data_IF_914631130336
#
_entry.id   IF_914631130336
#
_cell.length_a   1.000
_cell.length_b   1.000
_cell.length_c   1.000
_cell.angle_alpha   90.00
_cell.angle_beta   90.00
_cell.angle_gamma   90.00
#
_symmetry.space_group_name_H-M   'P 1'
#
loop_
_entity.id
_entity.type
_entity.pdbx_description
1 polymer ?
#
# COMPACT_ATOMS: atom_id res chain seq x y z
N UNK A 1 -22.95 12.86 2.21
CA UNK A 1 -21.55 12.77 2.56
C UNK A 1 -21.54 11.52 1.57
N UNK A 2 -20.90 12.09 0.46
CA UNK A 2 -20.34 10.95 -0.61
C UNK A 2 -19.24 9.85 0.64
N UNK A 3 -20.03 8.27 0.08
CA UNK A 3 -18.88 7.57 1.22
C UNK A 3 -17.28 7.73 0.57
N UNK A 4 -16.46 7.39 1.40
CA UNK A 4 -15.08 7.20 1.57
C UNK A 4 -14.63 6.19 0.55
N UNK A 5 -13.62 6.24 0.55
CA UNK A 5 -12.72 4.92 -0.52
C UNK A 5 -13.08 4.16 0.85
N UNK A 6 -12.29 4.17 2.31
CA UNK A 6 -12.12 3.38 2.97
C UNK A 6 -13.94 2.92 3.33
N UNK A 7 -14.96 3.79 3.58
CA UNK A 7 -15.98 3.08 3.95
C UNK A 7 -16.73 2.23 2.65
N UNK A 8 -15.95 2.40 1.45
CA UNK A 8 -16.35 0.82 0.30
C UNK A 8 -16.14 0.25 0.55
N UNK A 9 -14.87 -0.21 0.54
CA UNK A 9 -13.72 -1.38 1.02
C UNK A 9 -14.19 -1.93 2.02
N UNK A 10 -15.35 -1.32 3.14
CA UNK A 10 -15.55 -1.78 4.31
C UNK A 10 -14.68 -1.84 5.46
N UNK A 11 -14.35 -0.52 5.64
CA UNK A 11 -13.28 -0.04 6.43
C UNK A 11 -11.40 -0.85 6.99
N UNK A 12 -11.47 -0.80 8.14
CA UNK A 12 -10.33 -1.04 8.62
C UNK A 12 -10.30 -2.71 8.59
N UNK A 13 -11.53 -3.61 8.42
CA UNK A 13 -11.51 -4.87 8.38
C UNK A 13 -11.58 -5.40 7.15
N UNK A 14 -11.99 -5.08 6.17
CA UNK A 14 -12.07 -4.91 4.62
C UNK A 14 -10.42 -4.55 4.35
N UNK A 15 -9.52 -4.01 4.62
CA UNK A 15 -8.01 -3.68 4.36
C UNK A 15 -7.39 -4.51 4.93
N UNK A 16 -7.80 -5.00 6.15
CA UNK A 16 -7.25 -6.17 6.64
C UNK A 16 -7.33 -7.11 5.62
N UNK A 17 -8.54 -7.83 5.20
CA UNK A 17 -9.01 -9.13 4.28
C UNK A 17 -8.30 -8.79 2.99
N UNK A 18 -8.04 -7.82 2.47
CA UNK A 18 -7.46 -7.24 1.13
C UNK A 18 -5.95 -7.50 1.61
N UNK A 19 -4.93 -7.10 2.77
CA UNK A 19 -3.72 -7.32 2.88
C UNK A 19 -3.53 -8.47 3.31
N UNK A 20 -4.28 -9.15 3.93
CA UNK A 20 -4.29 -10.85 4.22
C UNK A 20 -4.17 -11.57 2.88
N UNK A 21 -5.04 -11.53 1.84
CA UNK A 21 -5.10 -12.16 0.65
C UNK A 21 -4.03 -11.49 -0.45
N UNK A 22 -3.68 -10.28 -0.23
CA UNK A 22 -1.98 -10.16 -0.67
C UNK A 22 -1.02 -10.52 -0.12
N UNK A 23 -0.82 -10.91 0.68
CA UNK A 23 0.17 -11.18 1.51
C UNK A 23 0.18 -12.77 1.51
N UNK A 24 -0.70 -13.23 1.85
CA UNK A 24 -1.18 -15.10 1.01
C UNK A 24 -0.15 -15.23 -0.01
N UNK A 25 -0.12 -14.08 -1.10
CA UNK A 25 0.27 -14.51 -2.44
C UNK A 25 1.73 -13.81 -2.78
N UNK A 26 1.90 -12.94 -1.72
CA UNK A 26 3.65 -12.07 -2.34
C UNK A 26 4.38 -12.89 -1.71
N UNK A 27 4.30 -13.46 -0.33
CA UNK A 27 4.97 -14.27 0.69
C UNK A 27 5.22 -15.54 -0.72
N UNK A 28 4.26 -16.09 -1.36
CA UNK A 28 4.95 -17.57 -2.15
C UNK A 28 5.57 -16.86 -3.02
N UNK A 29 5.17 -15.92 -3.99
CA UNK A 29 5.81 -15.27 -4.98
C UNK A 29 7.56 -15.47 -5.14
N UNK A 30 7.95 -16.01 -6.24
CA UNK A 30 9.41 -16.31 -6.24
C UNK A 30 10.27 -15.46 -6.73
N UNK A 31 9.48 -14.50 -6.99
CA UNK A 31 9.90 -12.80 -7.27
C UNK A 31 9.96 -11.86 -6.41
N UNK A 32 8.85 -11.80 -5.57
CA UNK A 32 8.52 -10.81 -4.10
C UNK A 32 8.80 -11.45 -2.85
N UNK A 33 9.02 -12.96 -2.67
CA UNK A 33 9.31 -13.59 -1.68
C UNK A 33 10.95 -12.70 -1.16
N UNK A 34 12.29 -12.74 -2.09
CA UNK A 34 13.35 -12.21 -1.68
C UNK A 34 13.27 -10.49 -0.94
N UNK A 35 11.73 -9.74 -1.66
CA UNK A 35 11.49 -8.30 -1.26
C UNK A 35 11.25 -8.25 -0.04
N UNK A 36 10.38 -9.38 0.43
CA UNK A 36 9.85 -9.39 2.17
C UNK A 36 10.44 -10.48 2.91
N UNK A 37 11.70 -10.55 2.44
CA UNK A 37 12.65 -11.60 3.47
C UNK A 37 12.73 -11.25 5.06
N UNK A 38 12.12 -10.12 4.84
CA UNK A 38 12.30 -9.92 6.71
C UNK A 38 10.38 -9.34 7.01
N UNK A 39 9.59 -10.34 6.32
CA UNK A 39 8.20 -9.60 6.97
C UNK A 39 8.06 -10.22 8.13
N UNK A 40 7.35 -9.40 8.74
CA UNK A 40 6.70 -10.27 10.30
C UNK A 40 4.96 -9.88 9.88
N UNK A 41 4.40 -10.72 10.99
CA UNK A 41 2.81 -10.82 10.68
C UNK A 41 2.61 -9.00 11.33
N UNK A 42 2.94 -8.52 12.26
CA UNK A 42 2.72 -6.80 12.41
C UNK A 42 2.62 -6.07 10.86
N UNK A 43 3.57 -6.64 9.90
CA UNK A 43 3.47 -5.15 8.72
C UNK A 43 2.21 -5.78 8.40
N UNK A 44 1.14 -6.79 7.68
CA UNK A 44 0.20 -7.03 7.64
C UNK A 44 -0.95 -5.80 7.99
N UNK A 45 -0.64 -5.73 9.39
CA UNK A 45 -1.52 -4.80 10.09
C UNK A 45 -1.11 -3.20 9.35
N UNK A 46 0.15 -2.84 9.88
CA UNK A 46 0.82 -1.97 9.54
C UNK A 46 0.07 -1.30 8.19
N UNK A 47 0.13 -2.07 7.28
CA UNK A 47 -0.41 -1.80 5.66
C UNK A 47 -2.00 -1.14 5.73
N UNK A 48 -2.57 -2.12 6.98
CA UNK A 48 -3.83 -1.90 6.74
C UNK A 48 -3.82 -0.76 7.27
N UNK A 49 -3.73 -0.50 8.40
CA UNK A 49 -4.07 1.22 8.88
C UNK A 49 -2.90 2.57 8.13
N UNK A 50 -2.16 2.25 7.25
CA UNK A 50 -1.78 2.67 6.33
C UNK A 50 -2.74 3.27 5.17
N UNK A 51 -3.31 2.20 4.34
CA UNK A 51 -4.43 2.11 3.34
C UNK A 51 -5.38 3.06 3.91
N UNK A 52 -6.05 2.87 5.15
CA UNK A 52 -6.61 3.15 6.39
C UNK A 52 -7.00 4.35 5.96
N UNK A 53 -5.45 5.14 6.71
CA UNK A 53 -5.53 6.39 6.49
C UNK A 53 -5.68 7.39 5.06
N UNK A 54 -5.28 6.79 3.80
CA UNK A 54 -4.90 7.19 2.65
C UNK A 54 -6.30 7.03 2.20
N UNK A 55 -7.08 6.39 2.24
CA UNK A 55 -8.61 6.30 1.72
C UNK A 55 -9.88 6.71 2.43
N UNK A 56 -9.44 7.89 3.55
CA UNK A 56 -10.03 8.85 3.80
C UNK A 56 -10.70 8.07 5.31
N UNK A 57 -10.25 7.10 6.17
CA UNK A 57 -10.45 6.53 7.23
C UNK A 57 -9.52 7.07 8.50
N UNK A 58 -9.40 7.15 9.26
CA UNK A 58 -8.72 7.50 10.44
C UNK A 58 -7.32 7.61 10.30
N UNK A 59 -6.67 8.60 10.92
CA UNK A 59 -5.11 9.07 11.05
C UNK A 59 -4.01 8.49 11.92
N UNK A 60 -4.58 6.84 12.32
CA UNK A 60 -3.78 5.72 12.73
C UNK A 60 -2.65 5.66 12.46
N UNK A 61 -1.86 6.14 11.09
CA UNK A 61 -0.51 5.10 10.76
C UNK A 61 0.26 6.58 11.13
N UNK A 62 0.06 7.59 11.13
CA UNK A 62 0.61 9.36 10.87
C UNK A 62 0.58 9.24 12.32
N UNK A 63 -0.63 9.08 13.24
CA UNK A 63 -0.58 9.11 14.57
C UNK A 63 0.41 8.23 15.32
N UNK A 64 0.61 7.35 14.81
CA UNK A 64 0.94 5.78 16.01
C UNK A 64 2.48 4.81 15.32
N UNK A 65 2.45 5.18 13.83
CA UNK A 65 3.38 5.02 13.46
C UNK A 65 4.76 5.02 12.27
N UNK A 66 4.35 6.91 12.60
CA UNK A 66 5.39 7.98 11.85
C UNK A 66 5.03 8.43 10.77
N UNK A 67 3.65 7.87 9.53
CA UNK A 67 3.86 8.78 8.75
C UNK A 67 4.10 8.61 7.97
N UNK A 68 3.83 9.77 6.53
CA UNK A 68 4.62 9.00 5.48
C UNK A 68 6.19 9.52 5.78
N UNK A 69 6.84 9.51 6.40
CA UNK A 69 8.21 9.62 6.40
C UNK A 69 8.98 8.19 6.70
N UNK A 70 7.69 7.57 7.96
CA UNK A 70 8.09 6.12 8.09
C UNK A 70 7.67 5.09 6.71
N UNK A 71 6.85 5.41 6.12
CA UNK A 71 6.16 4.29 5.10
C UNK A 71 7.19 4.22 4.61
N UNK A 72 8.05 5.82 3.57
CA UNK A 72 9.59 5.70 2.93
C UNK A 72 10.71 4.78 3.11
N UNK A 73 10.80 5.58 4.45
CA UNK A 73 12.01 4.53 4.94
C UNK A 73 12.34 2.42 5.15
N UNK A 74 10.99 2.35 5.50
CA UNK A 74 10.86 0.94 4.98
C UNK A 74 11.03 0.28 4.01
N UNK A 75 10.86 1.15 2.87
CA UNK A 75 11.58 1.12 1.07
C UNK A 75 12.71 0.95 0.97
N UNK A 76 13.90 2.00 1.60
CA UNK A 76 14.83 2.20 1.09
C UNK A 76 15.79 0.69 1.37
N UNK A 77 16.56 0.36 0.37
CA UNK A 77 17.40 -0.77 0.13
C UNK A 77 16.72 -1.34 -0.27
N UNK A 78 15.74 -1.46 -0.73
CA UNK A 78 14.67 -2.89 -1.17
C UNK A 78 15.64 -3.60 -2.79
N UNK A 79 15.90 -2.21 -3.32
CA UNK A 79 16.60 -2.68 -4.79
C UNK A 79 15.23 -3.05 -5.58
N UNK A 80 14.00 -2.15 -5.45
CA UNK A 80 12.77 -2.62 -6.26
C UNK A 80 13.11 -2.29 -8.07
N UNK A 81 12.40 -3.48 -9.02
CA UNK A 81 13.09 -2.82 -10.24
C UNK A 81 11.72 -3.36 -10.62
N UNK A 82 11.37 -2.80 -12.01
CA UNK A 82 10.52 -3.20 -12.82
C UNK A 82 9.59 -4.25 -12.92
N UNK A 83 10.36 -5.75 -12.86
CA UNK A 83 10.22 -6.88 -12.61
C UNK A 83 9.20 -6.89 -11.05
N UNK A 84 9.94 -6.52 -10.14
CA UNK A 84 8.90 -6.66 -8.84
C UNK A 84 7.94 -6.00 -8.93
N UNK A 85 8.11 -4.24 -8.99
CA UNK A 85 6.63 -3.59 -9.64
C UNK A 85 5.39 -3.87 -9.88
N UNK A 86 5.82 -4.53 -11.40
CA UNK A 86 4.93 -5.23 -12.19
C UNK A 86 3.98 -6.42 -11.42
N UNK A 87 5.40 -7.27 -10.89
CA UNK A 87 4.64 -8.50 -10.54
C UNK A 87 3.68 -8.41 -9.09
N UNK A 88 4.21 -7.32 -8.41
CA UNK A 88 3.47 -6.64 -7.21
C UNK A 88 1.64 -6.31 -7.63
N UNK A 89 2.03 -5.55 -8.44
CA UNK A 89 0.52 -4.82 -9.04
C UNK A 89 -0.32 -6.22 -9.56
N UNK A 90 0.38 -6.80 -10.63
CA UNK A 90 -0.34 -7.97 -10.70
C UNK A 90 -1.43 -9.12 -9.54
N UNK A 91 -0.37 -9.42 -8.30
CA UNK A 91 -0.80 -10.13 -7.41
C UNK A 91 -1.65 -8.90 -6.56
N UNK A 92 -1.58 -7.60 -6.02
CA UNK A 92 -2.63 -6.71 -6.09
C UNK A 92 -3.87 -6.61 -6.12
N UNK A 93 -4.20 -6.64 -7.91
CA UNK A 93 -5.19 -7.05 -8.75
C UNK A 93 -5.73 -8.45 -8.18
N UNK A 94 -5.07 -9.39 -8.09
CA UNK A 94 -5.56 -10.90 -7.74
C UNK A 94 -6.30 -10.88 -6.65
N UNK A 95 -5.85 -9.76 -5.43
CA UNK A 95 -5.95 -10.03 -4.27
C UNK A 95 -7.68 -8.68 -3.85
N UNK A 96 -7.81 -7.66 -5.03
CA UNK A 96 -9.10 -6.62 -5.12
C UNK A 96 -9.80 -7.65 -5.59
N UNK A 97 -9.67 -8.77 -6.61
CA UNK A 97 -10.78 -9.42 -7.46
C UNK A 97 -11.02 -10.20 -6.61
N UNK A 98 -10.63 -10.80 -5.55
CA UNK A 98 -11.19 -11.98 -4.47
C UNK A 98 -12.14 -11.31 -3.81
N UNK A 99 -11.28 -9.89 -2.69
CA UNK A 99 -11.58 -9.43 -2.08
C UNK A 99 -13.04 -8.59 -1.99
N UNK A 100 -12.73 -8.03 -3.00
CA UNK A 100 -13.88 -7.06 -3.50
C UNK A 100 -14.55 -7.32 -4.60
N UNK A 101 -15.69 -8.75 -5.17
CA UNK A 101 -16.05 -9.06 -6.14
C UNK A 101 -17.14 -8.24 -7.05
N UNK A 102 -17.34 -8.11 -7.64
CA UNK A 102 -18.22 -7.44 -8.70
C UNK A 102 -18.20 -5.85 -8.48
N UNK A 103 -17.38 -5.42 -8.22
CA UNK A 103 -16.61 -3.90 -7.94
C UNK A 103 -15.84 -3.03 -9.09
N UNK A 104 -15.98 -3.21 -9.96
CA UNK A 104 -14.86 -3.33 -11.19
C UNK A 104 -14.63 -1.62 -11.26
N UNK A 105 -15.15 -0.45 -10.72
CA UNK A 105 -14.69 0.84 -10.43
C UNK A 105 -13.94 1.23 -9.63
N UNK A 106 -14.40 0.55 -8.32
CA UNK A 106 -13.47 0.73 -7.18
C UNK A 106 -12.11 0.16 -7.54
N UNK A 107 -11.98 -1.10 -8.29
CA UNK A 107 -11.21 -1.74 -8.34
C UNK A 107 -10.04 -1.24 -9.05
N UNK A 108 -10.31 -0.41 -10.27
CA UNK A 108 -9.82 0.33 -11.23
C UNK A 108 -8.81 1.29 -9.87
N UNK A 109 -9.89 2.71 -9.30
CA UNK A 109 -9.80 3.39 -8.65
C UNK A 109 -8.70 3.08 -7.60
N UNK A 110 -8.64 1.82 -6.57
CA UNK A 110 -7.88 1.06 -5.88
C UNK A 110 -6.01 1.00 -6.79
N UNK A 111 -6.45 0.32 -7.65
CA UNK A 111 -5.40 0.44 -8.69
C UNK A 111 -4.80 1.69 -9.10
N UNK A 112 -5.32 2.54 -9.56
CA UNK A 112 -4.87 3.62 -9.65
C UNK A 112 -3.32 4.08 -8.65
N UNK A 113 -4.18 4.35 -7.40
CA UNK A 113 -3.52 4.74 -6.09
C UNK A 113 -2.36 3.64 -6.09
N UNK A 114 -2.67 2.70 -6.15
CA UNK A 114 -1.62 1.47 -6.09
C UNK A 114 -0.24 1.47 -7.20
N UNK A 115 -0.65 1.64 -8.33
CA UNK A 115 0.28 2.32 -9.44
C UNK A 115 1.14 3.11 -8.89
N UNK A 116 0.09 4.68 -8.94
CA UNK A 116 1.54 5.90 -8.26
C UNK A 116 2.10 5.76 -7.18
N UNK A 117 1.65 4.89 -5.97
CA UNK A 117 2.53 4.80 -5.12
C UNK A 117 3.48 3.65 -5.05
N UNK A 118 2.99 2.69 -5.64
CA UNK A 118 4.52 1.64 -5.99
C UNK A 118 5.64 2.38 -6.87
N UNK A 119 5.23 3.39 -7.86
CA UNK A 119 6.03 3.87 -8.59
C UNK A 119 7.13 4.83 -7.25
N UNK A 120 6.55 5.54 -6.66
CA UNK A 120 7.38 5.44 -5.43
C UNK A 120 8.60 5.29 -4.46
N UNK A 121 7.80 4.01 -3.82
CA UNK A 121 8.20 3.08 -3.54
C UNK A 121 9.52 2.74 -4.05
N UNK A 122 9.39 2.16 -5.27
CA UNK A 122 10.06 1.72 -6.31
C UNK A 122 11.49 2.95 -6.34
N UNK A 123 11.43 4.19 -6.72
CA UNK A 123 12.36 5.09 -6.94
C UNK A 123 13.11 5.54 -5.33
N UNK A 124 12.41 5.32 -4.16
CA UNK A 124 12.48 5.59 -2.63
C UNK A 124 13.86 4.14 -2.60
N UNK A 125 13.46 2.75 -3.05
CA UNK A 125 14.25 1.71 -2.71
C UNK A 125 15.58 1.71 -3.54
N UNK A 126 16.01 2.46 -4.19
CA UNK A 126 16.85 2.26 -5.09
C UNK A 126 18.09 3.15 -3.78
N UNK A 127 18.20 4.10 -3.16
CA UNK A 127 18.73 4.77 -1.71
C UNK A 127 18.94 3.93 -0.77
N UNK A 128 20.21 3.93 -0.53
CA UNK A 128 20.51 3.26 0.85
C UNK A 128 19.95 2.94 1.84
N UNK A 129 19.62 2.02 3.07
CA UNK A 129 19.33 2.15 4.54
C UNK A 129 19.98 3.37 5.47
N UNK A 130 19.03 3.64 5.72
CA UNK A 130 19.67 5.29 6.68
C UNK A 130 20.03 6.55 5.60
N UNK A 131 19.41 6.73 4.53
CA UNK A 131 19.57 7.77 3.70
C UNK A 131 18.46 9.10 4.39
N UNK A 132 18.40 9.95 4.80
CA UNK A 132 18.16 11.32 5.13
C UNK A 132 17.55 11.91 3.83
N UNK A 133 15.80 11.38 3.62
CA UNK A 133 14.77 11.51 2.68
C UNK A 133 13.79 13.17 2.92
N UNK A 134 14.77 13.54 3.86
CA UNK A 134 13.89 15.35 4.38
C UNK A 134 12.82 15.13 5.03
N UNK A 135 11.98 15.93 4.73
CA UNK A 135 10.27 16.51 4.82
C UNK A 135 9.48 15.72 3.75
N UNK A 136 9.03 14.55 3.89
CA UNK A 136 8.02 14.11 2.85
C UNK A 136 6.41 14.77 2.71
N UNK A 137 6.55 15.71 3.14
CA UNK A 137 5.26 16.10 3.61
C UNK A 137 3.72 15.21 4.23
N UNK A 138 2.85 15.84 4.21
CA UNK A 138 1.63 14.87 5.58
C UNK A 138 1.55 13.94 4.35
N UNK A 139 0.94 12.63 5.14
CA UNK A 139 0.17 11.39 4.43
C UNK A 139 -0.70 11.76 3.63
N UNK A 140 0.15 11.09 2.27
CA UNK A 140 -1.12 11.27 1.19
C UNK A 140 -2.75 11.03 1.26
N UNK A 141 -3.59 11.43 0.75
CA UNK A 141 -5.30 11.11 0.55
C UNK A 141 -5.39 10.69 -0.63
N UNK A 142 -6.18 9.67 -0.86
CA UNK A 142 -6.69 8.97 -2.43
C UNK A 142 -8.03 9.02 -1.61
N UNK A 143 -8.75 9.87 -2.98
CA UNK A 143 -10.35 9.89 -3.30
C UNK A 143 -11.02 9.40 -4.70
N UNK A 144 -12.03 9.13 -5.24
CA UNK A 144 -12.66 8.49 -6.52
C UNK A 144 -12.10 9.22 -7.80
N UNK A 145 -11.13 10.48 -7.69
CA UNK A 145 -10.61 11.13 -8.43
C UNK A 145 -9.05 11.44 -8.47
N UNK A 146 -8.34 10.53 -7.35
CA UNK A 146 -7.03 10.42 -7.41
C UNK A 146 -6.51 10.94 -5.99
N UNK A 147 -5.11 11.44 -6.16
CA UNK A 147 -4.86 12.13 -4.97
C UNK A 147 -5.62 13.83 -4.95
N UNK A 148 -5.80 13.42 -3.49
CA UNK A 148 -6.68 15.08 -2.74
C UNK A 148 -5.56 15.78 -2.50
N UNK A 149 -5.83 17.13 -3.24
CA UNK A 149 -4.95 18.09 -2.24
C UNK A 149 -5.35 19.16 -1.52
#
# INVERSE_FOLDING_TARGET
MDSTLYDEVGGLDGLRRLSAAFYDRVLADEVLAPVFAHFTPTHLDHVAVWLAEVFGGPEDFSAHLGGHQALLHSHLGLGIRDEHRQRWLELMADAISEVLPGRPELATTLMDYFDWGTAIAQDVSQDPVGTDLGDPGPTPRWGHHGLVH
#
